data_IF_204138923403
#
_entry.id   IF_204138923403
#
_cell.length_a   1.000
_cell.length_b   1.000
_cell.length_c   1.000
_cell.angle_alpha   90.00
_cell.angle_beta   90.00
_cell.angle_gamma   90.00
#
_symmetry.space_group_name_H-M   'P 1'
#
loop_
_entity.id
_entity.type
_entity.pdbx_description
1 polymer ?
#
# COMPACT_ATOMS: atom_id res chain seq x y z
N UNK A 1 -4.64 -8.42 -5.31
CA UNK A 1 -3.33 -9.49 -5.98
C UNK A 1 -3.63 -10.18 -7.12
N UNK A 2 -2.31 -10.49 -7.88
CA UNK A 2 -2.32 -10.76 -9.11
C UNK A 2 -2.92 -13.08 -8.70
N UNK A 3 -4.32 -12.81 -9.27
CA UNK A 3 -5.05 -14.09 -9.36
C UNK A 3 -4.53 -15.19 -10.14
N UNK A 4 -3.79 -14.78 -11.07
CA UNK A 4 -2.90 -15.57 -12.42
C UNK A 4 -1.66 -15.87 -12.06
N UNK A 5 -1.51 -16.30 -10.12
CA UNK A 5 -0.66 -17.03 -9.90
C UNK A 5 -1.04 -18.12 -8.92
N UNK A 6 -2.27 -17.74 -8.40
CA UNK A 6 -2.81 -19.10 -7.46
C UNK A 6 -3.40 -19.86 -8.19
N UNK A 7 -2.88 -21.45 -6.89
CA UNK A 7 -2.88 -22.59 -6.79
C UNK A 7 -3.83 -22.81 -5.87
N UNK A 8 -4.81 -24.02 -5.50
CA UNK A 8 -4.91 -25.23 -4.58
C UNK A 8 -3.80 -24.96 -3.27
N UNK A 9 -2.61 -25.73 -3.86
CA UNK A 9 -1.60 -25.44 -2.72
C UNK A 9 -0.94 -24.17 -2.14
N UNK A 10 -1.32 -23.49 -2.92
CA UNK A 10 -0.89 -21.50 -2.08
C UNK A 10 -1.80 -21.29 -1.83
N UNK A 11 -2.91 -21.76 -1.91
CA UNK A 11 -4.31 -20.99 -0.92
C UNK A 11 -4.44 -21.56 0.46
N UNK A 12 -3.99 -23.04 0.13
CA UNK A 12 -4.21 -23.91 1.44
C UNK A 12 -2.77 -23.60 2.61
N UNK A 13 -1.65 -23.31 1.43
CA UNK A 13 -0.88 -22.79 2.75
C UNK A 13 -0.88 -21.16 3.13
N UNK A 14 -1.69 -20.50 2.76
CA UNK A 14 -2.49 -19.22 3.00
C UNK A 14 -2.54 -19.06 4.21
N UNK A 15 -4.09 -19.99 4.29
CA UNK A 15 -4.98 -20.29 4.91
C UNK A 15 -4.12 -20.93 6.34
N UNK A 16 -3.21 -21.76 6.08
CA UNK A 16 -2.47 -22.46 7.43
C UNK A 16 -1.67 -21.76 7.92
N UNK A 17 -1.46 -20.71 7.36
CA UNK A 17 -0.42 -19.13 8.05
C UNK A 17 -1.96 -18.14 8.31
N UNK A 18 -3.01 -18.22 8.55
CA UNK A 18 -3.88 -17.53 9.16
C UNK A 18 -4.77 -16.39 8.55
N UNK A 19 -4.65 -16.84 6.57
CA UNK A 19 -4.88 -15.48 6.02
C UNK A 19 -6.47 -16.03 5.71
N UNK A 20 -6.99 -15.06 6.67
CA UNK A 20 -8.52 -15.61 6.64
C UNK A 20 -9.63 -14.41 5.28
N UNK A 21 -8.72 -13.70 4.80
CA UNK A 21 -9.52 -12.65 3.59
C UNK A 21 -8.22 -12.99 2.29
N UNK A 22 -9.30 -13.23 0.90
CA UNK A 22 -8.49 -13.33 0.20
C UNK A 22 -9.13 -12.14 -1.20
N UNK A 23 -8.63 -11.46 -2.05
CA UNK A 23 -8.46 -10.04 -1.92
C UNK A 23 -8.06 -9.29 -3.90
N UNK A 24 -8.89 -10.38 -5.01
CA UNK A 24 -8.17 -10.03 -6.40
C UNK A 24 -8.49 -8.85 -7.26
N UNK A 25 -7.84 -7.95 -7.22
CA UNK A 25 -7.86 -6.58 -7.87
C UNK A 25 -7.43 -6.60 -9.54
N UNK A 26 -7.32 -8.10 -9.71
CA UNK A 26 -6.48 -7.70 -11.64
C UNK A 26 -7.53 -8.51 -12.59
N UNK A 27 -9.11 -8.18 -12.14
CA UNK A 27 -10.11 -8.13 -13.14
C UNK A 27 -10.00 -7.26 -14.08
N UNK A 28 -9.65 -6.24 -14.19
CA UNK A 28 -9.84 -5.12 -15.54
C UNK A 28 -9.11 -5.28 -16.67
N UNK A 29 -9.58 -4.22 -17.17
CA UNK A 29 -9.36 -4.11 -18.70
C UNK A 29 -7.81 -3.89 -18.82
N UNK A 30 -7.15 -3.58 -18.03
CA UNK A 30 -5.88 -3.03 -18.29
C UNK A 30 -4.66 -4.34 -17.68
N UNK A 31 -5.26 -5.54 -17.46
CA UNK A 31 -4.82 -6.95 -17.19
C UNK A 31 -4.78 -7.75 -18.51
N UNK A 32 -3.80 -8.55 -18.68
CA UNK A 32 -3.82 -8.90 -19.97
C UNK A 32 -4.74 -10.60 -20.10
N UNK A 33 -5.09 -10.91 -19.51
CA UNK A 33 -6.45 -12.16 -18.95
C UNK A 33 -7.67 -11.44 -18.46
N UNK A 34 -8.05 -10.17 -18.16
CA UNK A 34 -9.23 -9.44 -17.82
C UNK A 34 -10.52 -10.03 -17.01
N UNK A 35 -10.12 -10.76 -16.02
CA UNK A 35 -10.95 -11.27 -15.81
C UNK A 35 -11.41 -12.98 -16.12
N UNK A 36 -11.01 -13.15 -17.33
CA UNK A 36 -10.61 -14.72 -18.10
C UNK A 36 -10.31 -15.88 -16.94
N UNK A 37 -9.71 -15.93 -15.62
CA UNK A 37 -9.56 -16.69 -14.89
C UNK A 37 -10.68 -16.56 -13.47
N UNK A 38 -11.78 -15.75 -13.42
CA UNK A 38 -12.51 -15.21 -12.74
C UNK A 38 -13.65 -16.84 -12.11
N UNK A 39 -13.72 -17.79 -12.81
CA UNK A 39 -14.62 -18.96 -12.68
C UNK A 39 -12.98 -20.30 -12.27
N UNK A 40 -12.34 -20.29 -12.81
CA UNK A 40 -11.27 -21.12 -11.97
C UNK A 40 -10.80 -20.62 -11.02
N UNK A 41 -10.59 -19.14 -10.73
CA UNK A 41 -10.45 -19.01 -9.24
C UNK A 41 -11.81 -19.44 -8.22
N UNK A 42 -12.51 -18.71 -8.60
CA UNK A 42 -13.90 -19.63 -7.76
C UNK A 42 -13.99 -20.60 -7.83
N UNK A 43 -13.49 -21.85 -8.55
CA UNK A 43 -13.47 -22.98 -8.37
C UNK A 43 -12.40 -23.61 -7.21
N UNK A 44 -11.37 -22.78 -7.28
CA UNK A 44 -9.95 -22.82 -6.52
C UNK A 44 -10.38 -22.57 -4.96
N UNK A 45 -11.33 -21.17 -5.06
CA UNK A 45 -11.46 -21.09 -3.42
C UNK A 45 -12.73 -22.14 -2.85
N UNK A 46 -13.67 -22.54 -3.74
CA UNK A 46 -15.04 -23.11 -3.78
C UNK A 46 -14.05 -24.82 -3.18
N UNK A 47 -12.81 -24.70 -3.53
CA UNK A 47 -12.32 -26.31 -3.55
C UNK A 47 -11.70 -26.21 -1.91
N UNK A 48 -11.26 -25.48 -1.77
CA UNK A 48 -10.34 -25.24 -0.32
C UNK A 48 -11.44 -24.53 0.99
N UNK A 49 -12.75 -24.31 0.57
CA UNK A 49 -13.74 -24.17 1.77
C UNK A 49 -13.95 -22.69 1.59
N UNK A 50 -13.11 -21.32 0.97
CA UNK A 50 -13.56 -20.49 1.19
C UNK A 50 -14.67 -19.54 0.60
N UNK A 51 -15.54 -18.87 1.43
CA UNK A 51 -16.51 -18.19 0.76
C UNK A 51 -16.93 -17.15 -0.27
N UNK A 52 -17.05 -17.35 -1.19
CA UNK A 52 -17.20 -16.41 -2.25
C UNK A 52 -18.77 -15.03 -2.20
N UNK A 53 -19.62 -15.19 -0.93
CA UNK A 53 -20.57 -14.59 -0.66
C UNK A 53 -20.33 -12.98 -0.96
N UNK A 54 -19.29 -12.70 -0.20
CA UNK A 54 -19.05 -11.55 0.24
C UNK A 54 -18.12 -10.59 -1.17
N UNK A 55 -18.17 -10.42 -2.54
CA UNK A 55 -17.60 -9.59 -3.31
C UNK A 55 -16.95 -8.74 -3.02
N UNK A 56 -17.72 -7.80 -2.31
CA UNK A 56 -17.55 -6.29 -2.10
C UNK A 56 -16.00 -6.32 -1.39
N UNK A 57 -15.29 -5.29 -2.10
CA UNK A 57 -13.98 -4.82 -1.60
C UNK A 57 -13.79 -4.22 -0.38
N UNK A 58 -12.67 -4.41 0.81
CA UNK A 58 -12.91 -4.21 2.12
C UNK A 58 -12.69 -2.47 1.98
N UNK A 59 -13.51 -1.47 1.63
CA UNK A 59 -13.47 -0.13 1.66
C UNK A 59 -13.64 0.96 2.75
N UNK A 60 -14.72 0.20 3.46
CA UNK A 60 -15.19 0.74 4.39
C UNK A 60 -14.93 0.06 5.63
N UNK A 61 -14.95 1.04 7.15
CA UNK A 61 -14.97 0.77 7.93
C UNK A 61 -15.96 -0.85 9.11
N UNK A 62 -17.40 -0.55 8.21
CA UNK A 62 -18.22 -1.49 8.75
C UNK A 62 -17.84 -3.00 8.79
N UNK A 63 -17.10 -3.24 7.05
CA UNK A 63 -16.73 -4.60 6.78
C UNK A 63 -15.58 -5.93 6.97
N UNK A 64 -14.58 -4.74 7.62
CA UNK A 64 -13.36 -5.79 8.14
C UNK A 64 -13.22 -7.30 8.72
N UNK A 65 -14.48 -7.29 9.42
CA UNK A 65 -14.68 -8.57 10.10
C UNK A 65 -16.24 -9.10 9.78
N UNK A 66 -15.39 -10.54 9.04
CA UNK A 66 -17.16 -11.05 8.26
C UNK A 66 -17.22 -12.27 9.04
N UNK A 67 -18.42 -12.57 9.10
CA UNK A 67 -18.96 -13.69 9.72
C UNK A 67 -18.27 -15.04 9.39
N UNK A 68 -17.93 -15.38 8.19
CA UNK A 68 -17.12 -16.25 7.99
C UNK A 68 -15.73 -16.04 7.67
N UNK A 69 -15.29 -16.81 8.41
CA UNK A 69 -13.52 -16.33 8.62
C UNK A 69 -12.73 -16.53 7.44
N UNK A 70 -13.43 -17.41 6.14
CA UNK A 70 -12.39 -17.89 4.96
C UNK A 70 -13.44 -17.06 3.46
N UNK A 71 -13.10 -15.99 3.66
CA UNK A 71 -14.13 -15.18 2.36
C UNK A 71 -13.05 -14.64 1.49
N UNK A 72 -13.29 -14.92 0.02
CA UNK A 72 -13.43 -13.86 -0.89
C UNK A 72 -13.75 -13.21 -1.45
N UNK A 73 -13.71 -11.77 -2.23
CA UNK A 73 -13.74 -11.14 -3.26
C UNK A 73 -12.74 -10.69 -4.52
N UNK A 74 -13.11 -9.74 -5.39
CA UNK A 74 -12.83 -9.65 -6.77
C UNK A 74 -13.33 -8.15 -7.01
N UNK A 75 -12.31 -7.55 -7.16
CA UNK A 75 -12.76 -5.89 -8.36
C UNK A 75 -11.46 -5.42 -9.35
N UNK A 76 -11.75 -4.67 -10.32
CA UNK A 76 -10.71 -4.23 -11.58
C UNK A 76 -11.00 -2.58 -10.76
N UNK A 77 -9.43 -2.48 -10.63
CA UNK A 77 -9.28 -1.25 -11.22
C UNK A 77 -10.25 -0.44 -12.04
N UNK A 78 -10.93 0.93 -11.77
CA UNK A 78 -11.53 1.87 -12.11
C UNK A 78 -10.94 2.48 -12.26
N UNK A 79 -11.51 3.57 -13.27
CA UNK A 79 -10.67 5.17 -12.98
C UNK A 79 -10.80 6.08 -12.20
N UNK A 80 -12.00 5.89 -11.59
CA UNK A 80 -12.25 6.42 -9.93
C UNK A 80 -11.17 6.03 -8.82
N UNK A 81 -11.06 4.70 -9.02
CA UNK A 81 -10.31 4.23 -7.82
C UNK A 81 -9.47 4.08 -7.71
N UNK A 82 -8.26 3.83 -8.70
CA UNK A 82 -6.79 3.62 -8.47
C UNK A 82 -6.15 4.04 -9.92
N UNK A 83 -6.33 4.17 -11.12
CA UNK A 83 -6.30 5.25 -11.66
C UNK A 83 -6.23 6.85 -12.09
N UNK A 84 -7.16 7.14 -11.51
CA UNK A 84 -7.75 8.80 -11.00
C UNK A 84 -7.31 8.37 -9.69
N UNK A 85 -7.09 7.63 -8.95
CA UNK A 85 -6.38 7.54 -7.53
C UNK A 85 -4.90 7.89 -7.26
N UNK A 86 -4.43 8.79 -7.59
CA UNK A 86 -3.26 9.02 -7.21
C UNK A 86 -1.78 8.16 -7.93
N UNK A 87 -2.00 7.13 -8.38
CA UNK A 87 -0.34 6.42 -8.50
C UNK A 87 -0.27 7.56 -9.88
N UNK A 88 0.60 8.16 -9.70
CA UNK A 88 1.61 8.58 -10.07
C UNK A 88 3.16 7.57 -11.08
N UNK A 89 2.74 6.90 -11.27
CA UNK A 89 3.36 5.28 -11.42
C UNK A 89 3.34 4.95 -12.82
N UNK A 90 3.99 4.20 -13.05
CA UNK A 90 3.80 3.31 -14.15
C UNK A 90 3.30 3.51 -15.16
N UNK A 91 2.02 2.68 -15.69
CA UNK A 91 1.38 2.90 -16.52
C UNK A 91 0.39 3.96 -16.54
N UNK A 92 0.01 4.56 -15.92
CA UNK A 92 -0.36 6.20 -15.27
C UNK A 92 0.30 6.84 -15.94
N UNK A 93 1.53 6.85 -15.54
CA UNK A 93 2.50 7.92 -16.06
C UNK A 93 2.71 7.78 -17.29
N UNK A 94 2.75 6.73 -17.98
CA UNK A 94 3.59 6.27 -18.97
C UNK A 94 1.98 6.94 -20.32
N UNK A 95 1.07 6.68 -19.82
CA UNK A 95 0.31 7.43 -21.19
C UNK A 95 -0.58 8.78 -19.95
N UNK A 96 0.04 8.96 -19.47
CA UNK A 96 -0.41 10.64 -18.60
C UNK A 96 -1.53 10.80 -18.05
N UNK A 97 -2.65 9.33 -17.58
CA UNK A 97 -3.85 9.37 -16.97
C UNK A 97 -3.93 9.47 -15.49
N UNK A 98 -2.37 10.30 -15.01
CA UNK A 98 -2.30 10.15 -13.18
C UNK A 98 -3.03 11.79 -12.70
N UNK A 99 -3.37 11.37 -11.30
CA UNK A 99 -4.06 12.82 -11.42
C UNK A 99 -3.11 13.98 -10.69
N UNK A 100 -3.23 14.81 -11.58
CA UNK A 100 -2.26 16.36 -11.13
C UNK A 100 -3.09 17.37 -10.06
N UNK A 101 -3.03 16.77 -8.94
CA UNK A 101 -3.60 17.83 -7.84
C UNK A 101 -3.29 17.45 -6.62
N UNK A 102 -2.44 18.68 -5.91
CA UNK A 102 -1.31 18.77 -5.13
C UNK A 102 -2.66 18.56 -4.12
N UNK A 103 -3.89 19.10 -4.06
CA UNK A 103 -4.42 18.85 -2.41
C UNK A 103 -4.80 17.28 -2.52
N UNK A 104 -5.19 16.76 -3.63
CA UNK A 104 -5.43 15.18 -3.46
C UNK A 104 -4.14 14.31 -2.56
N UNK A 105 -4.19 14.03 -1.22
CA UNK A 105 -3.43 13.20 -0.22
C UNK A 105 -4.55 11.97 0.04
N UNK A 106 -3.31 10.93 -1.18
CA UNK A 106 -3.05 9.89 -0.85
C UNK A 106 -3.14 9.00 0.59
N UNK A 107 -2.74 9.34 1.08
CA UNK A 107 -1.71 8.90 2.34
C UNK A 107 -3.09 8.71 3.29
N UNK A 108 -3.79 9.70 3.61
CA UNK A 108 -5.47 9.60 4.02
C UNK A 108 -6.35 8.93 3.85
N UNK A 109 -6.39 7.82 2.92
CA UNK A 109 -7.03 6.46 2.39
C UNK A 109 -7.07 5.07 2.26
N UNK A 110 -7.71 4.51 2.62
CA UNK A 110 -7.30 3.06 2.41
C UNK A 110 -6.32 2.80 1.28
N UNK A 111 -5.43 1.37 1.69
CA UNK A 111 -3.60 1.90 0.76
C UNK A 111 -3.20 2.78 0.80
N UNK A 112 -3.42 3.89 1.22
CA UNK A 112 -2.08 4.93 1.51
C UNK A 112 -1.31 4.62 2.66
N UNK A 113 -0.94 5.43 3.43
CA UNK A 113 0.14 5.49 4.18
C UNK A 113 -0.19 5.54 5.61
N UNK A 114 -1.77 6.03 5.57
CA UNK A 114 -1.99 6.30 6.94
C UNK A 114 -2.36 4.84 7.95
N UNK A 115 -2.32 4.94 9.14
CA UNK A 115 -2.03 3.56 9.98
C UNK A 115 -1.12 2.44 9.69
N UNK A 116 -0.23 2.46 8.75
CA UNK A 116 0.35 1.59 8.41
C UNK A 116 0.89 0.18 9.38
N UNK A 117 1.60 1.72 10.37
CA UNK A 117 2.67 0.78 11.99
C UNK A 117 1.10 0.56 12.44
N UNK A 118 -0.07 0.88 12.52
CA UNK A 118 -1.16 0.52 13.28
C UNK A 118 -1.45 2.18 14.52
N UNK A 119 -2.59 1.57 15.47
CA UNK A 119 -2.46 2.61 16.25
C UNK A 119 -3.68 3.53 16.00
N UNK A 120 -4.22 3.38 15.30
CA UNK A 120 -5.86 4.15 14.75
C UNK A 120 -7.02 2.80 14.44
N UNK A 121 -8.01 3.06 14.77
CA UNK A 121 -9.12 2.19 14.83
C UNK A 121 -10.47 2.10 13.32
N UNK A 122 -10.19 3.94 12.82
CA UNK A 122 -11.15 4.39 12.07
C UNK A 122 -10.50 3.67 10.51
N UNK A 123 -9.56 3.32 10.22
CA UNK A 123 -8.58 2.80 9.03
C UNK A 123 -7.90 1.01 9.51
N UNK A 124 -8.25 0.23 8.44
CA UNK A 124 -7.35 -0.59 8.98
C UNK A 124 -5.79 -0.55 8.88
N UNK A 125 -5.22 -1.15 9.54
CA UNK A 125 -3.35 -1.82 9.40
C UNK A 125 -3.56 -2.52 8.11
N UNK A 126 -2.84 -1.35 7.38
CA UNK A 126 -2.42 -1.83 5.60
C UNK A 126 -0.78 -1.81 5.22
N UNK A 127 -0.28 -2.97 4.60
CA UNK A 127 1.12 -2.82 4.18
C UNK A 127 0.93 -3.22 3.07
N UNK A 128 1.94 -2.54 2.06
CA UNK A 128 2.58 -3.36 0.79
C UNK A 128 3.21 -4.13 0.25
N UNK A 129 3.38 -5.54 0.04
CA UNK A 129 4.32 -6.05 -0.36
C UNK A 129 4.59 -6.29 -1.96
N UNK A 130 5.51 -5.34 -2.74
CA UNK A 130 5.52 -5.39 -4.04
C UNK A 130 7.09 -6.61 -4.09
N UNK A 131 6.63 -7.60 -4.85
CA UNK A 131 7.44 -8.58 -5.18
C UNK A 131 8.32 -8.95 -3.57
N UNK A 132 9.45 -8.20 -3.53
CA UNK A 132 9.73 -8.23 -1.80
C UNK A 132 10.11 -6.80 -1.54
N UNK A 133 9.74 -5.53 -2.17
CA UNK A 133 9.80 -4.26 -1.17
C UNK A 133 8.26 -4.26 -0.49
N UNK A 134 8.79 -4.41 0.55
CA UNK A 134 7.80 -3.58 1.76
C UNK A 134 8.08 -2.13 1.96
N UNK A 135 6.65 -2.15 2.21
CA UNK A 135 6.29 -0.56 1.94
C UNK A 135 5.07 0.19 2.73
N UNK A 136 4.73 1.14 3.14
CA UNK A 136 3.75 1.84 3.84
C UNK A 136 2.50 1.78 3.06
N UNK A 137 2.29 2.26 1.93
CA UNK A 137 1.51 2.18 0.87
C UNK A 137 1.84 1.45 -0.23
N UNK A 138 0.20 1.33 -0.76
CA UNK A 138 0.34 0.51 -2.26
C UNK A 138 1.19 1.03 -3.76
N UNK A 139 1.24 2.39 -3.42
CA UNK A 139 2.26 2.94 -4.69
C UNK A 139 3.58 2.53 -4.31
N UNK A 140 4.26 2.70 -3.47
CA UNK A 140 5.31 2.15 -2.82
C UNK A 140 6.14 3.66 -2.44
N UNK A 141 6.85 3.20 -1.83
CA UNK A 141 7.31 4.69 -1.63
C UNK A 141 9.22 4.30 -2.25
N UNK A 142 10.07 5.58 -3.13
CA UNK A 142 10.93 5.61 -3.76
C UNK A 142 12.08 4.69 -3.49
N UNK A 143 12.10 4.36 -2.02
CA UNK A 143 12.67 3.25 -1.40
C UNK A 143 12.05 2.18 -0.57
N UNK A 144 12.24 1.59 -0.35
CA UNK A 144 11.68 -0.14 0.40
C UNK A 144 11.85 0.65 1.64
N UNK A 145 11.15 0.31 2.54
CA UNK A 145 11.34 -0.41 4.26
C UNK A 145 12.20 -0.89 4.95
N UNK A 146 12.07 -2.04 3.63
CA UNK A 146 12.88 -3.27 3.79
C UNK A 146 12.61 -4.80 2.64
N UNK A 147 13.16 -5.48 2.95
CA UNK A 147 13.16 -6.60 2.20
C UNK A 147 12.96 -8.15 2.70
N UNK A 148 11.39 -8.28 2.21
CA UNK A 148 10.64 -9.97 2.56
C UNK A 148 11.19 -10.76 2.77
N UNK A 149 12.50 -10.71 1.51
CA UNK A 149 13.10 -11.98 1.71
C UNK A 149 13.98 -12.30 2.83
N UNK A 150 14.28 -11.27 3.12
CA UNK A 150 15.16 -11.40 4.09
C UNK A 150 14.88 -10.80 5.51
N UNK A 151 13.80 -10.38 5.49
CA UNK A 151 13.68 -9.23 7.29
C UNK A 151 12.30 -10.03 7.27
N UNK A 152 12.06 -10.20 8.50
CA UNK A 152 10.60 -10.25 9.17
C UNK A 152 9.75 -8.73 9.06
N UNK A 153 8.78 -9.04 8.11
CA UNK A 153 7.71 -7.80 8.02
C UNK A 153 7.29 -7.30 9.61
N UNK A 154 7.41 -7.90 10.27
CA UNK A 154 7.51 -7.22 11.89
C UNK A 154 8.21 -6.19 12.73
N UNK A 155 9.33 -6.73 12.45
CA UNK A 155 10.91 -5.95 12.54
C UNK A 155 11.10 -4.84 11.58
N UNK A 156 10.85 -4.58 10.48
CA UNK A 156 10.73 -3.71 9.73
C UNK A 156 10.21 -2.44 9.78
N UNK A 157 8.86 -2.92 10.01
CA UNK A 157 7.36 -1.85 10.86
C UNK A 157 8.16 -1.57 12.42
N UNK A 158 8.53 -1.80 13.03
CA UNK A 158 9.40 -1.93 15.04
C UNK A 158 10.38 -0.90 14.79
N UNK A 159 11.36 -0.90 13.59
CA UNK A 159 12.32 -0.30 12.95
C UNK A 159 11.79 1.20 12.03
N UNK A 160 10.64 1.13 11.45
CA UNK A 160 9.67 2.06 10.67
C UNK A 160 8.79 3.47 11.89
N UNK A 161 8.80 2.72 12.73
CA UNK A 161 7.98 3.27 13.93
C UNK A 161 8.71 3.73 14.83
N UNK A 162 10.16 3.29 14.80
CA UNK A 162 11.32 4.53 15.51
C UNK A 162 11.88 6.02 14.34
N UNK A 163 11.10 6.26 12.90
CA UNK A 163 12.09 7.00 12.48
C UNK A 163 10.41 8.25 12.03
N UNK A 164 11.02 9.33 12.54
CA UNK A 164 9.82 10.54 12.32
C UNK A 164 9.25 10.82 10.72
N UNK A 165 9.57 10.13 9.82
CA UNK A 165 9.15 10.56 8.23
C UNK A 165 8.19 9.57 8.41
N UNK A 166 8.60 8.61 8.93
CA UNK A 166 7.23 7.31 8.83
C UNK A 166 6.48 7.26 9.76
N UNK A 167 6.37 7.85 10.39
CA UNK A 167 5.40 8.41 11.82
C UNK A 167 4.50 9.23 10.94
N UNK A 168 5.14 10.15 10.22
CA UNK A 168 3.99 11.53 9.52
C UNK A 168 3.25 10.63 8.56
N UNK A 169 4.22 9.79 7.68
CA UNK A 169 3.50 8.85 7.17
C UNK A 169 2.11 8.19 7.44
N UNK A 170 2.78 7.32 8.43
CA UNK A 170 1.39 6.73 9.52
C UNK A 170 0.28 7.38 9.64
N UNK A 171 0.62 8.82 10.32
CA UNK A 171 -0.40 9.66 10.20
C UNK A 171 -0.79 10.61 9.31
N UNK A 172 -0.76 10.28 7.95
CA UNK A 172 -1.36 10.70 7.41
C UNK A 172 -1.11 11.95 6.58
N UNK A 173 0.01 12.51 7.51
CA UNK A 173 0.52 13.66 6.78
C UNK A 173 2.10 13.93 6.27
N UNK A 174 1.73 13.73 5.27
CA UNK A 174 2.89 13.81 3.87
C UNK A 174 3.67 15.13 3.72
N UNK A 175 3.37 16.38 4.12
CA UNK A 175 3.83 17.22 4.17
C UNK A 175 4.73 17.86 4.72
N UNK A 176 4.26 16.70 6.41
CA UNK A 176 5.02 17.26 7.34
C UNK A 176 6.01 16.01 7.30
N UNK A 177 6.38 15.29 7.00
CA UNK A 177 7.16 13.90 6.80
C UNK A 177 8.70 15.08 7.13
N UNK A 178 9.71 16.09 6.46
CA UNK A 178 10.50 16.40 6.37
C UNK A 178 10.48 17.19 7.86
N UNK A 179 9.50 17.91 8.70
CA UNK A 179 9.81 18.66 10.03
C UNK A 179 10.71 18.34 10.38
N UNK A 180 11.50 16.69 11.18
CA UNK A 180 12.54 16.56 11.74
C UNK A 180 13.88 16.73 11.16
N UNK A 181 14.23 16.72 9.61
CA UNK A 181 15.03 16.96 8.74
C UNK A 181 14.93 18.35 8.32
N UNK A 182 14.23 19.45 9.07
CA UNK A 182 14.70 20.49 8.93
C UNK A 182 13.49 21.40 7.68
N UNK A 183 13.22 20.38 7.02
CA UNK A 183 12.09 20.92 5.88
C UNK A 183 10.94 21.68 6.46
N UNK A 184 10.77 22.93 6.00
CA UNK A 184 9.46 23.49 6.89
C UNK A 184 8.21 22.95 5.99
N UNK A 185 7.02 23.17 6.66
CA UNK A 185 5.81 22.67 5.85
C UNK A 185 5.50 23.58 4.54
N UNK A 186 5.85 25.13 4.73
CA UNK A 186 5.51 25.26 3.67
C UNK A 186 6.47 25.00 2.22
N UNK A 187 7.90 24.91 2.13
CA UNK A 187 8.32 24.38 1.66
C UNK A 187 8.17 23.39 1.20
N UNK A 188 7.62 21.70 1.76
CA UNK A 188 6.91 20.53 1.30
C UNK A 188 6.06 20.77 0.51
N UNK A 189 4.69 21.70 0.67
CA UNK A 189 3.53 22.44 -0.05
C UNK A 189 4.23 22.89 -1.56
N UNK A 190 4.79 24.06 -1.25
CA UNK A 190 5.49 24.51 -2.70
C UNK A 190 6.11 23.80 -3.52
N UNK A 191 6.72 22.82 -3.19
CA UNK A 191 7.15 21.58 -4.19
C UNK A 191 6.26 20.56 -4.39
N UNK A 192 5.52 20.13 -3.33
CA UNK A 192 4.16 19.02 -3.81
C UNK A 192 3.18 20.07 -4.82
N UNK A 193 3.23 21.25 -4.83
CA UNK A 193 2.32 21.89 -6.19
C UNK A 193 3.09 21.89 -7.55
N UNK A 194 4.58 22.19 -7.55
CA UNK A 194 5.65 22.31 -8.35
C UNK A 194 5.02 20.76 -8.99
N UNK A 195 5.28 19.47 -8.68
CA UNK A 195 5.68 18.36 -9.13
C UNK A 195 3.79 17.80 -9.12
N UNK A 196 2.65 18.52 -8.79
CA UNK A 196 1.12 18.14 -8.69
C UNK A 196 0.82 17.10 -8.24
N UNK A 197 1.53 16.20 -7.52
CA UNK A 197 1.28 15.46 -6.71
C UNK A 197 1.79 14.40 -5.63
N UNK A 198 1.02 14.21 -4.46
CA UNK A 198 1.77 14.08 -3.23
C UNK A 198 2.73 12.75 -3.46
N UNK A 199 2.46 11.60 -4.21
CA UNK A 199 3.71 10.56 -4.14
C UNK A 199 4.61 10.93 -4.85
N UNK A 200 4.75 12.00 -5.74
CA UNK A 200 5.84 12.91 -6.56
C UNK A 200 6.52 13.36 -5.53
N UNK A 201 5.83 14.06 -4.55
CA UNK A 201 6.80 14.93 -3.78
C UNK A 201 6.93 13.93 -2.66
N UNK A 202 6.48 12.77 -2.22
CA UNK A 202 7.23 11.99 -1.10
C UNK A 202 8.57 10.79 -2.19
N UNK A 203 8.28 10.86 -2.95
CA UNK A 203 9.28 10.38 -3.93
C UNK A 203 10.63 11.00 -3.78
N UNK A 204 10.53 12.63 -3.84
CA UNK A 204 11.23 13.62 -4.33
C UNK A 204 12.09 13.81 -3.30
N UNK A 205 11.08 13.56 -2.16
CA UNK A 205 11.91 14.29 -0.81
C UNK A 205 13.05 12.90 -0.05
N UNK A 206 12.04 11.63 -0.19
CA UNK A 206 13.39 10.48 -0.35
C UNK A 206 14.52 10.38 -0.84
N UNK A 207 14.64 10.83 -2.12
CA UNK A 207 15.47 11.23 -2.95
C UNK A 207 16.96 11.99 -2.28
N UNK A 208 16.46 13.43 -1.99
CA UNK A 208 16.85 14.51 -1.64
C UNK A 208 17.51 13.87 -0.05
N UNK A 209 16.91 13.62 1.10
CA UNK A 209 17.17 12.73 2.28
C UNK A 209 17.39 10.86 2.12
N UNK A 210 17.85 10.54 1.20
CA UNK A 210 18.33 9.11 1.20
C UNK A 210 19.24 8.86 2.57
N UNK A 211 20.00 9.55 2.56
CA UNK A 211 21.39 8.61 3.83
C UNK A 211 21.02 9.32 4.85
N UNK A 212 20.31 9.89 4.85
CA UNK A 212 19.35 10.75 6.23
C UNK A 212 18.27 9.72 6.81
N UNK A 213 17.46 9.17 6.24
CA UNK A 213 16.30 8.11 6.73
C UNK A 213 17.22 6.31 6.42
N UNK A 214 17.80 5.99 5.27
CA UNK A 214 17.66 5.00 4.80
C UNK A 214 19.46 4.61 5.16
N UNK A 215 19.63 3.22 5.64
CA UNK A 215 21.13 2.63 5.59
C UNK A 215 20.71 1.13 4.95
N UNK A 216 21.89 0.46 4.69
CA UNK A 216 21.78 -1.09 4.53
C UNK A 216 20.78 -2.11 4.71
N UNK A 217 20.52 -1.58 5.93
CA UNK A 217 19.31 -2.67 6.42
C UNK A 217 17.89 -2.07 6.29
N UNK A 218 17.45 -0.53 5.36
CA UNK A 218 16.28 0.22 5.40
C UNK A 218 16.03 1.15 6.06
N UNK A 219 14.88 1.33 6.00
CA UNK A 219 14.88 2.40 7.20
C UNK A 219 15.28 2.84 8.66
N UNK A 220 16.35 4.05 8.92
CA UNK A 220 17.04 4.22 9.93
C UNK A 220 15.76 4.86 11.01
N UNK A 221 16.08 4.47 12.54
CA UNK A 221 15.69 5.39 13.75
C UNK A 221 15.90 6.66 13.68
N UNK A 222 15.44 7.66 13.99
CA UNK A 222 15.49 9.14 14.33
C UNK A 222 16.28 9.16 14.90
N UNK A 223 17.77 9.84 15.38
CA UNK A 223 18.22 10.22 16.44
C UNK A 223 17.74 10.94 17.38
N UNK A 224 17.32 10.49 18.57
CA UNK A 224 16.83 11.34 19.45
C UNK A 224 17.73 12.23 19.97
N UNK A 225 18.33 13.26 19.81
CA UNK A 225 18.96 14.51 19.90
C UNK A 225 18.13 14.67 21.68
N UNK A 226 19.58 13.81 22.25
CA UNK A 226 19.30 13.98 23.79
C UNK A 226 19.07 15.99 24.33
#
# INVERSE_FOLDING_TARGET
TNGDLLTVDKLQNLIEKGVSRFDIASIDRYHKKAGGRLMELADIFESCGVNGTEKDPLLEGGHYLTENPLSWGYWGASEDMWLGGNWARGKAMKNDIWLKDPNHNFCTILSGARNFLGGYDDIPQEISIQLWRINPCCPGTHFPMGDARKQKVAEVLERASKNAVFKMLNDGEPLKMGVSLGVSVESATEKNEEVKNICLYCDQFMKCHKNQIFDENGVKPTQQTI
#
